data_IF_054470462511
#
_entry.id   IF_054470462511
#
_cell.length_a   1.000
_cell.length_b   1.000
_cell.length_c   1.000
_cell.angle_alpha   90.00
_cell.angle_beta   90.00
_cell.angle_gamma   90.00
#
_symmetry.space_group_name_H-M   'P 1'
#
loop_
_entity.id
_entity.type
_entity.pdbx_description
1 polymer ?
#
# COMPACT_ATOMS: atom_id res chain seq x y z
N UNK A 1 -13.63 13.97 -6.22
CA UNK A 1 -14.43 12.57 -5.79
C UNK A 1 -13.19 11.57 -5.61
N UNK A 2 -12.23 11.40 -6.44
CA UNK A 2 -11.19 10.39 -6.08
C UNK A 2 -10.25 10.91 -4.99
N UNK A 3 -9.61 12.17 -4.79
CA UNK A 3 -8.38 12.08 -3.60
C UNK A 3 -9.58 12.11 -2.60
N UNK A 4 -10.57 12.70 -2.25
CA UNK A 4 -11.40 12.72 -0.83
C UNK A 4 -11.79 10.97 -0.60
N UNK A 5 -12.33 10.27 -1.24
CA UNK A 5 -12.14 8.49 -1.85
C UNK A 5 -11.23 8.41 -1.39
N UNK A 6 -10.09 8.46 -1.33
CA UNK A 6 -8.79 7.87 -1.22
C UNK A 6 -8.57 8.58 0.68
N UNK A 7 -8.44 9.75 0.83
CA UNK A 7 -8.55 10.07 1.91
C UNK A 7 -9.71 8.90 3.33
N UNK A 8 -10.74 8.93 2.46
CA UNK A 8 -11.61 8.49 3.20
C UNK A 8 -11.38 7.30 3.63
N UNK A 9 -10.82 6.81 2.50
CA UNK A 9 -10.24 5.28 2.90
C UNK A 9 -9.65 4.68 3.80
N UNK A 10 -8.40 5.51 3.71
CA UNK A 10 -7.33 5.47 4.97
C UNK A 10 -7.47 6.13 5.89
N UNK A 11 -8.43 6.54 6.23
CA UNK A 11 -9.28 7.36 7.82
C UNK A 11 -10.12 6.02 7.97
N UNK A 12 -9.54 4.80 7.37
CA UNK A 12 -10.62 3.54 8.16
C UNK A 12 -11.97 3.28 7.47
N UNK A 13 -12.72 4.24 6.59
CA UNK A 13 -13.60 4.47 6.18
C UNK A 13 -13.89 3.30 4.71
N UNK A 14 -12.99 2.21 4.48
CA UNK A 14 -12.57 1.74 3.35
C UNK A 14 -14.07 1.52 2.15
N UNK A 15 -14.79 1.33 2.71
CA UNK A 15 -16.20 0.49 1.62
C UNK A 15 -16.55 2.19 1.29
N UNK A 16 -16.95 3.00 2.07
CA UNK A 16 -17.35 4.31 1.26
C UNK A 16 -16.12 5.12 0.55
N UNK A 17 -15.26 5.00 1.17
CA UNK A 17 -14.01 5.74 0.18
C UNK A 17 -13.84 4.86 -0.74
N UNK A 18 -13.63 3.58 -0.80
CA UNK A 18 -13.18 2.49 -2.17
C UNK A 18 -14.36 2.44 -3.34
N UNK A 19 -15.60 3.09 -2.89
CA UNK A 19 -16.82 3.27 -3.70
C UNK A 19 -15.98 4.41 -4.64
N UNK A 20 -15.27 5.76 -3.65
CA UNK A 20 -15.27 6.99 -4.07
C UNK A 20 -13.94 6.82 -5.33
N UNK A 21 -13.09 6.17 -5.23
CA UNK A 21 -11.87 5.93 -5.37
C UNK A 21 -12.64 5.34 -6.58
N UNK A 22 -13.31 4.11 -6.82
CA UNK A 22 -13.43 3.27 -7.96
C UNK A 22 -14.45 3.92 -9.08
N UNK A 23 -15.33 4.93 -8.37
CA UNK A 23 -16.11 6.05 -9.30
C UNK A 23 -14.66 7.22 -9.94
N UNK A 24 -13.91 7.19 -9.31
CA UNK A 24 -12.82 8.48 -10.02
C UNK A 24 -11.62 7.74 -10.98
N UNK A 25 -11.43 6.43 -11.24
CA UNK A 25 -10.85 5.24 -11.45
C UNK A 25 -12.12 4.97 -13.60
N UNK A 26 -13.12 4.96 -13.17
CA UNK A 26 -14.12 4.81 -14.01
C UNK A 26 -14.61 5.84 -14.92
N UNK A 27 -14.19 7.06 -14.56
CA UNK A 27 -14.32 8.65 -15.25
C UNK A 27 -12.63 9.10 -15.65
N UNK A 28 -11.72 8.10 -15.63
CA UNK A 28 -10.46 8.22 -16.00
C UNK A 28 -10.22 10.09 -15.50
N UNK A 29 -10.43 10.22 -13.87
CA UNK A 29 -10.31 11.02 -13.59
C UNK A 29 -9.45 11.43 -12.30
N UNK A 30 -8.00 11.53 -12.86
CA UNK A 30 -6.60 11.80 -12.04
C UNK A 30 -5.62 11.64 -13.09
N UNK A 31 -4.83 11.91 -12.32
CA UNK A 31 -3.06 11.29 -12.80
C UNK A 31 -2.95 9.80 -13.07
N UNK A 32 -3.00 9.17 -14.40
CA UNK A 32 -2.70 8.13 -14.48
C UNK A 32 -2.28 6.99 -13.37
N UNK A 33 -2.29 5.47 -12.98
CA UNK A 33 -1.75 5.00 -12.25
C UNK A 33 -2.17 5.54 -10.57
N UNK A 34 -2.30 6.43 -10.50
CA UNK A 34 -2.38 6.92 -9.15
C UNK A 34 -3.89 6.95 -8.36
N UNK A 35 -5.18 6.19 -8.85
CA UNK A 35 -6.11 6.25 -8.36
C UNK A 35 -6.36 4.64 -8.44
N UNK A 36 -5.31 3.62 -8.88
CA UNK A 36 -5.07 2.27 -9.22
C UNK A 36 -4.27 2.24 -7.77
N UNK A 37 -3.64 2.85 -7.53
CA UNK A 37 -3.16 2.65 -6.03
C UNK A 37 -3.63 2.47 -4.96
N UNK A 38 -4.82 3.48 -4.88
CA UNK A 38 -5.85 3.46 -4.10
C UNK A 38 -6.86 2.45 -4.55
N UNK A 39 -6.70 1.61 -5.27
CA UNK A 39 -7.60 0.46 -5.64
C UNK A 39 -6.67 -0.61 -4.93
N UNK A 40 -5.78 -0.76 -5.15
CA UNK A 40 -4.88 -1.84 -4.87
C UNK A 40 -4.92 -1.93 -3.06
N UNK A 41 -4.93 -0.33 -2.30
CA UNK A 41 -5.09 -0.70 -1.05
C UNK A 41 -6.71 -1.17 -0.66
N UNK A 42 -7.62 -0.36 -1.31
CA UNK A 42 -8.78 -0.84 -0.95
C UNK A 42 -8.87 -2.21 -1.20
N UNK A 43 -8.31 -2.91 -2.02
CA UNK A 43 -8.37 -4.47 -2.62
C UNK A 43 -7.80 -5.41 -1.16
N UNK A 44 -6.61 -4.80 -1.00
CA UNK A 44 -5.60 -5.02 0.14
C UNK A 44 -5.97 -5.34 1.52
N UNK A 45 -7.01 -4.69 1.86
CA UNK A 45 -7.81 -4.20 3.02
C UNK A 45 -9.01 -5.27 3.12
N UNK A 46 -9.92 -5.41 1.84
CA UNK A 46 -11.03 -6.28 1.77
C UNK A 46 -10.17 -7.81 1.92
N UNK A 47 -8.76 -8.03 1.77
CA UNK A 47 -8.20 -9.59 1.54
C UNK A 47 -8.00 -9.64 0.61
N UNK A 48 -8.52 -9.50 -0.55
CA UNK A 48 -8.08 -9.74 -2.15
C UNK A 48 -7.19 -9.21 -2.64
N UNK A 49 -6.37 -10.46 -2.33
CA UNK A 49 -4.47 -9.93 -1.72
C UNK A 49 -4.32 -9.72 -3.66
N UNK A 50 -5.28 -11.09 -4.99
CA UNK A 50 -5.12 -10.94 -5.90
C UNK A 50 -5.22 -9.74 -6.56
N UNK A 51 -6.28 -9.23 -6.25
CA UNK A 51 -6.73 -7.64 -7.17
C UNK A 51 -6.16 -6.93 -6.66
N UNK A 52 -5.63 -6.57 -5.16
CA UNK A 52 -4.24 -5.68 -4.95
C UNK A 52 -3.22 -5.84 -5.60
N UNK A 53 -2.33 -7.08 -5.59
CA UNK A 53 -1.55 -7.19 -6.60
C UNK A 53 -1.83 -6.65 -8.29
N UNK A 54 -3.04 -7.01 -8.79
CA UNK A 54 -3.22 -6.47 -9.86
C UNK A 54 -3.21 -5.12 -10.10
N UNK A 55 -3.84 -4.00 -9.69
CA UNK A 55 -4.65 -2.93 -9.38
C UNK A 55 -2.83 -2.18 -9.11
N UNK A 56 -1.79 -2.83 -8.45
CA UNK A 56 -0.59 -1.82 -7.88
C UNK A 56 0.26 -2.20 -9.23
N UNK A 57 0.46 -2.95 -9.94
CA UNK A 57 1.15 -3.76 -11.10
C UNK A 57 0.63 -2.68 -12.18
N UNK A 58 -0.91 -2.62 -12.24
CA UNK A 58 -1.32 -1.44 -13.46
C UNK A 58 -1.12 0.41 -13.19
N UNK A 59 -0.73 0.56 -11.87
CA UNK A 59 -0.14 1.80 -11.48
C UNK A 59 1.40 1.96 -12.60
N UNK A 60 1.50 2.86 -12.95
CA UNK A 60 2.76 3.67 -13.31
C UNK A 60 3.74 4.09 -12.28
N UNK A 61 3.55 4.09 -11.34
CA UNK A 61 3.95 4.87 -9.68
C UNK A 61 5.10 4.05 -9.61
N UNK A 62 5.65 3.78 -10.46
CA UNK A 62 6.62 2.60 -10.21
C UNK A 62 8.12 3.33 -9.44
N UNK A 63 8.11 4.67 -10.02
CA UNK A 63 9.34 5.36 -9.35
C UNK A 63 9.06 6.10 -7.69
N UNK A 64 7.90 5.98 -6.79
CA UNK A 64 7.38 6.25 -6.24
C UNK A 64 7.59 4.85 -4.72
N UNK A 65 8.78 5.42 -3.97
CA UNK A 65 9.18 4.45 -3.22
C UNK A 65 7.90 4.00 -2.18
N UNK A 66 6.86 4.64 -1.79
CA UNK A 66 6.03 4.30 -1.05
C UNK A 66 4.72 3.39 -1.75
N UNK A 67 4.74 3.65 -3.42
CA UNK A 67 3.88 2.76 -4.17
C UNK A 67 4.16 0.99 -3.70
N UNK A 68 6.04 1.26 -3.91
CA UNK A 68 6.73 -0.16 -4.00
C UNK A 68 6.36 -0.56 -2.63
N UNK A 69 6.76 0.39 -1.45
CA UNK A 69 6.27 -0.21 -0.09
C UNK A 69 4.84 -1.12 0.34
N UNK A 70 3.94 -0.40 -0.46
CA UNK A 70 2.73 -1.20 -0.74
C UNK A 70 2.55 -1.99 -1.53
N UNK A 71 3.02 -2.27 -2.85
CA UNK A 71 3.30 -3.75 -3.79
C UNK A 71 4.06 -4.94 -2.88
N UNK A 72 5.17 -4.24 -2.14
CA UNK A 72 5.91 -5.32 -1.34
C UNK A 72 5.61 -5.86 -0.43
N UNK A 73 4.65 -5.12 0.40
CA UNK A 73 3.52 -5.45 1.41
C UNK A 73 2.26 -6.55 0.69
N UNK A 74 1.71 -6.23 0.06
CA UNK A 74 0.90 -7.12 -1.06
C UNK A 74 1.69 -8.58 -1.84
N UNK A 75 3.41 -8.23 -2.16
CA UNK A 75 3.49 -9.87 -2.34
C UNK A 75 4.00 -10.31 -1.32
N UNK A 76 4.73 -9.52 -0.18
CA UNK A 76 4.67 -10.96 1.00
C UNK A 76 3.39 -11.36 1.71
N UNK A 77 2.07 -10.65 1.51
CA UNK A 77 0.93 -11.47 1.75
C UNK A 77 0.40 -12.51 1.03
N UNK A 78 1.22 -12.54 -0.23
CA UNK A 78 0.75 -13.69 -1.42
C UNK A 78 1.72 -14.81 -1.15
N UNK A 79 2.95 -14.15 -0.69
CA UNK A 79 3.75 -15.34 -0.19
C UNK A 79 4.81 -15.61 -1.79
N UNK A 80 5.02 -14.24 -2.46
CA UNK A 80 5.56 -13.90 -3.59
C UNK A 80 6.99 -13.97 -3.50
N UNK A 81 7.88 -14.35 -2.87
CA UNK A 81 9.17 -14.47 -2.12
C UNK A 81 10.25 -13.35 -3.46
N UNK A 82 10.26 -14.36 -4.40
CA UNK A 82 11.27 -13.55 -5.64
C UNK A 82 10.87 -12.35 -5.82
N UNK A 83 9.35 -11.98 -6.32
CA UNK A 83 8.91 -10.21 -6.30
C UNK A 83 9.14 -9.40 -5.49
N UNK A 84 9.10 -9.73 -4.17
CA UNK A 84 9.17 -9.22 -2.78
C UNK A 84 10.34 -8.90 -2.70
N UNK A 85 11.61 -9.47 -2.73
CA UNK A 85 12.59 -9.52 -3.09
C UNK A 85 13.55 -8.43 -3.67
N UNK A 86 12.49 -8.31 -5.73
CA UNK A 86 12.83 -7.70 -6.13
C UNK A 86 12.66 -6.20 -5.80
N UNK A 87 11.32 -5.82 -4.91
CA UNK A 87 10.94 -4.67 -4.50
C UNK A 87 11.60 -4.27 -3.41
N UNK A 88 12.02 -5.12 -2.53
CA UNK A 88 12.88 -4.62 -1.22
C UNK A 88 14.82 -4.43 -1.67
N UNK A 89 14.73 -5.04 -2.51
CA UNK A 89 16.09 -4.62 -3.24
C UNK A 89 16.58 -2.92 -4.01
N UNK A 90 15.38 -2.75 -4.37
CA UNK A 90 15.08 -1.73 -5.10
C UNK A 90 14.81 -0.40 -4.18
N UNK A 91 13.99 -0.67 -3.09
CA UNK A 91 13.83 0.16 -2.04
C UNK A 91 14.89 0.54 -1.12
N UNK A 92 15.61 -0.59 -0.51
CA UNK A 92 16.69 -0.43 -0.23
C UNK A 92 18.36 0.74 -0.36
N UNK A 93 17.87 0.61 -1.77
CA UNK A 93 18.63 1.36 -2.57
C UNK A 93 18.50 2.68 -2.68
N UNK A 94 17.51 2.81 -3.50
CA UNK A 94 16.12 4.41 -3.65
C UNK A 94 15.81 4.68 -2.47
N UNK A 95 15.25 4.66 -1.87
CA UNK A 95 14.73 4.72 -0.36
C UNK A 95 15.37 4.43 1.23
N UNK A 96 16.68 4.20 1.17
CA UNK A 96 17.02 3.89 2.63
C UNK A 96 16.18 5.17 3.84
N UNK A 97 15.93 6.02 3.70
CA UNK A 97 15.22 6.69 4.63
C UNK A 97 13.88 5.99 4.96
N UNK A 98 12.99 5.79 3.99
CA UNK A 98 11.45 5.11 4.05
C UNK A 98 11.81 3.64 4.99
N UNK A 99 12.60 2.61 4.31
CA UNK A 99 13.14 1.78 5.14
C UNK A 99 13.77 1.64 6.66
N UNK A 100 14.05 2.92 6.70
CA UNK A 100 14.51 3.20 8.40
C UNK A 100 13.02 3.62 9.10
N UNK A 101 12.32 4.08 8.66
CA UNK A 101 11.07 4.87 9.30
C UNK A 101 9.60 4.25 8.44
N UNK A 102 9.66 3.18 8.07
CA UNK A 102 8.42 2.25 7.62
C UNK A 102 7.16 1.90 8.28
N UNK A 103 7.47 2.21 10.04
CA UNK A 103 6.53 2.21 10.67
C UNK A 103 5.35 3.63 10.62
N UNK A 104 6.89 4.97 11.35
CA UNK A 104 6.38 6.09 10.93
C UNK A 104 5.74 6.50 9.71
N UNK A 105 6.09 6.17 8.61
CA UNK A 105 5.11 6.01 7.43
C UNK A 105 3.97 5.97 7.10
N UNK A 106 3.97 4.35 7.19
CA UNK A 106 2.77 4.05 7.22
C UNK A 106 1.76 4.45 8.50
N UNK A 107 2.01 4.91 9.75
CA UNK A 107 1.04 5.23 10.60
C UNK A 107 0.78 6.78 10.25
N UNK A 108 1.38 7.45 9.28
CA UNK A 108 1.20 8.93 9.11
C UNK A 108 0.55 8.79 7.74
N UNK A 109 -0.12 7.66 7.05
CA UNK A 109 -0.96 7.74 6.02
C UNK A 109 -2.13 6.98 6.55
N UNK A 110 -1.81 5.35 7.49
CA UNK A 110 -3.45 4.72 7.88
C UNK A 110 -4.15 5.26 9.27
N UNK A 111 -4.75 5.79 9.30
CA UNK A 111 -5.26 6.05 10.92
C UNK A 111 -5.44 4.79 11.80
N UNK A 112 -5.95 3.60 11.39
CA UNK A 112 -6.31 3.04 12.20
C UNK A 112 -5.05 1.90 12.45
N UNK A 113 -5.12 1.31 13.68
CA UNK A 113 -3.62 0.20 13.80
C UNK A 113 -4.30 -0.99 13.31
N UNK A 114 -5.41 -1.32 13.02
CA UNK A 114 -5.37 -2.43 12.26
C UNK A 114 -4.97 -2.73 11.15
N UNK A 115 -5.13 -1.85 9.73
CA UNK A 115 -4.83 -1.05 8.72
C UNK A 115 -3.11 -1.14 8.53
N UNK A 116 -2.88 -0.42 9.14
CA UNK A 116 -1.58 -0.42 9.69
C UNK A 116 -0.49 -1.73 9.95
N UNK A 117 -1.20 -2.44 10.78
CA UNK A 117 -0.70 -3.97 11.26
C UNK A 117 -0.96 -4.78 9.69
N UNK A 118 -1.98 -4.59 9.47
CA UNK A 118 -2.01 -5.69 7.79
C UNK A 118 -0.63 -5.16 6.82
N UNK A 119 -0.70 -4.48 6.66
CA UNK A 119 0.49 -3.93 5.97
C UNK A 119 2.16 -4.52 6.51
N UNK A 120 1.96 -4.01 8.08
CA UNK A 120 3.62 -4.66 8.45
C UNK A 120 3.43 -5.97 8.63
N UNK A 121 2.28 -6.66 8.51
CA UNK A 121 2.24 -8.13 8.48
C UNK A 121 2.81 -8.75 7.25
N UNK A 122 2.14 -8.43 5.85
CA UNK A 122 2.84 -8.60 4.46
C UNK A 122 4.25 -7.82 4.04
N UNK A 123 4.35 -7.07 5.34
CA UNK A 123 6.24 -6.77 5.11
C UNK A 123 6.99 -7.94 5.97
N UNK A 124 6.38 -8.14 6.71
CA UNK A 124 7.26 -8.95 7.56
C UNK A 124 7.44 -10.74 6.63
N UNK A 125 6.13 -11.07 6.14
CA UNK A 125 5.78 -11.81 4.91
C UNK A 125 6.90 -11.75 4.06
N UNK A 126 7.41 -10.85 3.35
CA UNK A 126 8.73 -10.57 2.52
C UNK A 126 10.18 -10.70 3.15
N UNK A 127 10.13 -10.60 4.46
CA UNK A 127 11.53 -10.80 5.39
C UNK A 127 12.02 -9.11 5.56
N UNK A 128 10.92 -8.07 5.51
CA UNK A 128 11.15 -6.82 6.86
C UNK A 128 11.16 -7.45 8.24
N UNK A 129 12.10 -6.71 8.45
CA UNK A 129 12.22 -6.10 9.77
C UNK A 129 11.42 -5.02 10.34
N UNK A 130 10.48 -5.26 11.17
CA UNK A 130 9.44 -3.73 11.45
C UNK A 130 9.76 -3.99 12.93
N UNK A 131 10.27 -2.75 13.24
CA UNK A 131 10.67 -2.90 14.40
C UNK A 131 8.91 -2.28 15.50
N UNK A 132 8.74 -3.19 16.61
CA UNK A 132 7.56 -3.03 17.69
C UNK A 132 7.11 -1.13 17.99
N UNK A 133 6.24 -1.42 18.43
CA UNK A 133 5.57 0.32 18.49
C UNK A 133 6.73 0.39 19.61
N UNK A 134 7.36 1.70 19.69
CA UNK A 134 7.23 1.73 20.99
C UNK A 134 6.81 2.00 22.15
N UNK A 135 6.87 1.42 23.27
CA UNK A 135 5.98 1.36 24.70
C UNK A 135 6.07 2.85 25.20
N UNK A 136 4.85 2.70 24.98
CA UNK A 136 4.20 4.01 25.23
C UNK A 136 4.21 4.15 27.01
#
# INVERSE_FOLDING_TARGET
AGEYGLRLAMSGRWQSGCELVSSAVNKNAGPKGYYEVGMALCAFMRNDVQAAELWSRMSDLQYNPMHRLVLLSILGAAGKTADAKQQRDWLAVHAPELMHNIRREVSLRLQRPEDQQKIFNGLRASGIAIDPAPAQ
#
